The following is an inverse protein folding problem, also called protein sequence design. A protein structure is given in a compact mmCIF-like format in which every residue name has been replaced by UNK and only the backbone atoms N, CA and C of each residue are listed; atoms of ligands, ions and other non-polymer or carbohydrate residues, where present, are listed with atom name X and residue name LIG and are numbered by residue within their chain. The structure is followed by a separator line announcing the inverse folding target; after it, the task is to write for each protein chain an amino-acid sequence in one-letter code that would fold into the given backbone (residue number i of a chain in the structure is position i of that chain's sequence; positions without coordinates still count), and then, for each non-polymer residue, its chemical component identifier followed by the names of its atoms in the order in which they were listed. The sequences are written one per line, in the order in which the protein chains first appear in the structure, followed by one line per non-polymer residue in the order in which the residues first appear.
data_IF_178098419091
#
_entry.id   IF_178098419091
#
_cell.length_a   1.000
_cell.length_b   1.000
_cell.length_c   1.000
_cell.angle_alpha   90.00
_cell.angle_beta   90.00
_cell.angle_gamma   90.00
#
_symmetry.space_group_name_H-M   'P 1'
#
loop_
_entity.id
_entity.type
_entity.pdbx_description
1 polymer ?
#
# COMPACT_ATOMS: atom_id res chain seq x y z
N UNK A 1 -15.82 12.17 -19.05
CA UNK A 1 -15.40 11.77 -17.53
C UNK A 1 -16.39 11.47 -16.69
N UNK A 2 -16.93 12.71 -15.72
CA UNK A 2 -18.08 12.33 -15.35
C UNK A 2 -18.74 11.24 -15.65
N UNK A 3 -19.56 11.26 -16.42
CA UNK A 3 -20.36 10.07 -16.83
C UNK A 3 -19.58 8.75 -16.70
N UNK A 4 -18.30 8.78 -16.85
CA UNK A 4 -17.81 7.12 -16.91
C UNK A 4 -17.54 6.77 -15.35
N UNK A 5 -17.13 8.11 -14.42
CA UNK A 5 -17.29 7.68 -12.63
C UNK A 5 -18.67 7.39 -12.56
N UNK A 6 -19.57 8.19 -12.79
CA UNK A 6 -20.67 7.57 -12.41
C UNK A 6 -21.13 6.16 -13.04
N UNK A 7 -21.08 5.70 -13.97
CA UNK A 7 -21.09 4.21 -14.23
C UNK A 7 -20.25 3.33 -13.32
N UNK A 8 -19.14 3.30 -13.09
CA UNK A 8 -18.15 3.01 -12.43
C UNK A 8 -18.64 2.84 -11.14
N UNK A 9 -18.96 3.67 -10.85
CA UNK A 9 -19.54 3.66 -9.03
C UNK A 9 -21.04 3.16 -8.97
N UNK A 10 -21.69 3.35 -10.37
CA UNK A 10 -23.08 2.58 -9.66
C UNK A 10 -22.90 0.48 -10.12
N UNK A 11 -21.61 0.30 -10.76
CA UNK A 11 -21.54 -0.71 -11.16
C UNK A 11 -20.18 -1.88 -10.47
N UNK A 12 -19.81 -0.80 -9.61
CA UNK A 12 -18.44 -1.59 -8.87
C UNK A 12 -18.72 -1.35 -7.28
N UNK A 13 -18.62 -2.87 -6.69
CA UNK A 13 -18.85 -2.62 -5.38
C UNK A 13 -17.97 -2.11 -4.23
N UNK A 14 -18.48 -1.03 -3.15
CA UNK A 14 -17.35 -0.13 -2.57
C UNK A 14 -17.60 -0.47 -0.79
N UNK A 15 -17.35 -1.28 -0.77
CA UNK A 15 -17.57 -1.03 1.11
C UNK A 15 -16.56 -0.54 1.95
N UNK A 16 -15.29 -0.32 1.30
CA UNK A 16 -14.80 1.11 2.35
C UNK A 16 -15.24 2.25 1.81
N UNK A 17 -16.11 2.32 1.03
CA UNK A 17 -16.47 4.17 0.39
C UNK A 17 -15.04 4.36 0.05
N UNK A 18 -14.43 4.08 -0.60
CA UNK A 18 -13.28 4.17 -1.47
C UNK A 18 -13.42 5.18 -2.65
N UNK A 19 -14.63 4.47 -3.57
CA UNK A 19 -14.43 4.80 -4.72
C UNK A 19 -15.20 6.22 -4.41
N UNK A 20 -16.37 6.35 -3.59
CA UNK A 20 -17.55 6.95 -3.74
C UNK A 20 -16.69 8.91 -2.89
N UNK A 21 -16.07 8.45 -2.09
CA UNK A 21 -15.31 9.53 -1.47
C UNK A 21 -14.57 9.97 -2.58
N UNK A 22 -13.60 9.53 -2.81
CA UNK A 22 -12.17 10.05 -3.67
C UNK A 22 -12.74 10.31 -4.95
N UNK A 23 -13.93 10.07 -5.63
CA UNK A 23 -15.12 10.67 -6.74
C UNK A 23 -15.15 12.22 -6.47
N UNK A 24 -15.63 12.47 -5.56
CA UNK A 24 -15.92 13.92 -4.98
C UNK A 24 -14.34 14.80 -5.71
N UNK A 25 -13.40 14.26 -5.18
CA UNK A 25 -11.55 14.97 -5.32
C UNK A 25 -11.49 14.97 -7.03
N UNK A 26 -11.68 13.68 -7.48
CA UNK A 26 -10.98 13.26 -8.88
C UNK A 26 -12.32 14.25 -9.91
N UNK A 27 -13.38 13.95 -9.39
CA UNK A 27 -14.47 15.08 -10.51
C UNK A 27 -13.91 17.00 -10.17
N UNK A 28 -13.14 17.36 -9.36
CA UNK A 28 -12.88 18.55 -9.30
C UNK A 28 -11.34 18.44 -8.93
N UNK A 29 -10.53 18.21 -9.67
CA UNK A 29 -8.96 18.69 -9.89
C UNK A 29 -8.53 19.86 -10.04
N UNK A 30 -7.59 20.04 -9.00
CA UNK A 30 -7.34 21.37 -9.19
C UNK A 30 -5.53 21.49 -9.20
N UNK A 31 -4.92 20.61 -8.86
CA UNK A 31 -3.23 20.60 -9.20
C UNK A 31 -2.89 19.31 -10.04
N UNK A 32 -3.75 18.34 -10.82
CA UNK A 32 -3.58 17.37 -11.46
C UNK A 32 -4.87 17.37 -12.27
N UNK A 33 -3.95 17.04 -13.58
CA UNK A 33 -4.65 16.47 -14.74
C UNK A 33 -4.74 15.41 -15.07
N UNK A 34 -5.73 14.46 -15.69
CA UNK A 34 -5.83 13.19 -16.29
C UNK A 34 -5.66 12.92 -17.64
N UNK A 35 -4.41 12.46 -18.30
CA UNK A 35 -4.49 12.51 -20.01
C UNK A 35 -5.55 10.82 -20.40
N UNK A 36 -6.68 11.31 -20.46
CA UNK A 36 -7.21 10.25 -21.42
C UNK A 36 -6.83 9.69 -22.36
N UNK A 37 -5.78 10.41 -23.39
CA UNK A 37 -5.34 9.76 -24.33
C UNK A 37 -4.77 8.58 -24.67
N UNK A 38 -4.24 8.87 -23.23
CA UNK A 38 -3.06 7.56 -22.90
C UNK A 38 -3.51 6.07 -21.82
N UNK A 39 -4.64 6.22 -21.94
CA UNK A 39 -5.38 5.41 -21.34
C UNK A 39 -5.72 3.64 -22.14
N UNK A 40 -6.07 4.24 -23.07
CA UNK A 40 -5.98 2.69 -24.26
C UNK A 40 -4.38 2.00 -24.51
N UNK A 41 -3.36 3.00 -24.50
CA UNK A 41 -2.21 2.31 -24.50
C UNK A 41 -1.58 1.82 -23.80
N UNK A 42 -2.11 2.37 -22.48
CA UNK A 42 -1.20 2.12 -20.81
C UNK A 42 -2.02 0.87 -20.83
N UNK A 43 -2.82 0.85 -21.18
CA UNK A 43 -4.12 -0.77 -20.39
C UNK A 43 -3.52 -1.70 -21.14
N UNK A 44 -3.15 -1.59 -22.85
CA UNK A 44 -2.59 -2.50 -23.36
C UNK A 44 -1.33 -3.01 -22.50
N UNK A 45 -0.27 -2.35 -22.16
CA UNK A 45 0.54 -2.32 -21.57
C UNK A 45 0.59 -3.40 -20.16
N UNK A 46 -0.81 -3.15 -19.37
CA UNK A 46 -0.66 -3.89 -18.21
C UNK A 46 -1.50 -4.77 -18.75
N UNK A 47 -2.28 -4.80 -19.53
CA UNK A 47 -2.40 -6.36 -20.11
C UNK A 47 -1.63 -7.52 -20.36
N UNK A 48 -0.63 -6.70 -21.18
CA UNK A 48 0.61 -7.92 -21.40
C UNK A 48 1.32 -7.99 -20.51
N UNK A 49 1.00 -7.63 -19.82
CA UNK A 49 2.09 -7.77 -17.77
C UNK A 49 1.37 -9.09 -17.63
N UNK A 50 0.28 -9.10 -17.22
CA UNK A 50 -1.02 -9.88 -17.19
C UNK A 50 -0.63 -11.10 -17.48
N UNK A 51 -0.83 -11.16 -19.20
CA UNK A 51 -0.79 -12.50 -19.60
C UNK A 51 0.48 -13.02 -19.31
N UNK A 52 1.44 -12.48 -19.12
CA UNK A 52 3.20 -12.70 -19.55
C UNK A 52 3.17 -13.54 -17.82
N UNK A 53 2.14 -12.76 -16.50
CA UNK A 53 1.84 -13.54 -15.65
C UNK A 53 3.06 -12.60 -15.05
N UNK A 54 3.84 -11.67 -15.38
CA UNK A 54 4.54 -10.47 -14.57
C UNK A 54 3.65 -9.93 -13.37
N UNK A 55 3.35 -10.43 -12.39
CA UNK A 55 2.46 -9.64 -11.23
C UNK A 55 3.38 -10.50 -10.15
N UNK A 56 2.37 -10.19 -8.54
CA UNK A 56 3.12 -10.47 -7.39
C UNK A 56 2.22 -12.10 -6.94
N UNK A 57 2.82 -12.63 -6.87
CA UNK A 57 2.83 -14.28 -6.05
C UNK A 57 2.90 -14.45 -4.79
N UNK A 58 2.64 -15.62 -4.46
CA UNK A 58 2.78 -15.93 -2.54
C UNK A 58 4.79 -15.29 -2.08
N UNK A 59 5.23 -15.78 -3.46
CA UNK A 59 7.09 -15.77 -3.60
C UNK A 59 7.67 -14.60 -2.86
N UNK A 60 6.94 -13.10 -2.96
CA UNK A 60 7.16 -11.91 -2.35
C UNK A 60 7.31 -11.74 -0.91
N UNK A 61 6.77 -12.97 -0.61
CA UNK A 61 6.70 -13.01 1.29
C UNK A 61 8.30 -13.10 1.85
N UNK A 62 9.06 -14.01 1.17
CA UNK A 62 9.96 -14.24 1.16
C UNK A 62 9.86 -15.61 2.75
N UNK A 63 9.22 -16.37 2.34
CA UNK A 63 9.06 -17.79 3.13
C UNK A 63 8.43 -18.68 2.16
N UNK A 64 9.13 -19.81 2.26
CA UNK A 64 8.37 -21.00 1.16
C UNK A 64 7.06 -21.45 1.80
N UNK A 65 6.45 -20.93 2.99
CA UNK A 65 4.61 -21.26 2.91
C UNK A 65 4.65 -19.94 4.10
N UNK A 66 4.06 -18.65 3.49
CA UNK A 66 3.67 -17.80 3.66
C UNK A 66 2.60 -18.47 4.76
N UNK A 67 2.25 -17.65 5.81
CA UNK A 67 1.14 -17.78 6.59
C UNK A 67 -0.15 -16.48 6.84
N UNK A 68 -1.37 -16.16 6.51
CA UNK A 68 -1.66 -14.92 6.93
C UNK A 68 -1.23 -14.44 8.18
N UNK A 69 -1.05 -14.96 9.29
CA UNK A 69 0.07 -14.65 10.38
C UNK A 69 0.72 -13.46 10.08
N UNK A 70 2.34 -14.27 9.36
CA UNK A 70 3.33 -13.39 8.52
C UNK A 70 2.69 -12.23 8.09
N UNK A 71 1.60 -12.29 6.90
CA UNK A 71 1.45 -11.11 6.02
C UNK A 71 0.40 -9.75 7.62
N UNK A 72 -0.29 -10.72 7.94
CA UNK A 72 -0.73 -9.47 8.72
C UNK A 72 0.14 -8.97 9.58
N UNK A 73 1.44 -9.13 9.49
CA UNK A 73 2.76 -8.34 10.54
C UNK A 73 2.93 -7.88 9.52
N UNK A 74 3.34 -8.53 8.23
CA UNK A 74 4.22 -7.12 7.33
C UNK A 74 3.24 -6.10 6.56
N UNK A 75 2.06 -6.42 6.40
CA UNK A 75 0.71 -5.16 6.57
C UNK A 75 0.52 -4.51 7.26
N UNK A 76 0.62 -4.45 8.37
CA UNK A 76 1.11 -3.79 9.56
C UNK A 76 2.26 -2.78 9.75
N UNK A 77 2.90 -3.15 8.91
CA UNK A 77 4.64 -2.27 8.79
C UNK A 77 4.74 -2.27 7.48
N UNK A 78 4.00 -2.09 6.52
CA UNK A 78 4.22 -1.50 5.66
C UNK A 78 3.61 -0.16 4.58
N UNK A 79 4.28 0.87 5.89
CA UNK A 79 4.54 2.10 5.53
C UNK A 79 5.75 3.16 5.53
N UNK A 80 6.02 4.12 4.58
CA UNK A 80 7.04 5.05 5.01
C UNK A 80 8.78 4.35 4.79
N UNK A 81 8.77 4.12 3.55
CA UNK A 81 10.41 3.07 3.63
C UNK A 81 11.23 4.51 2.83
N UNK A 82 10.78 5.85 2.31
CA UNK A 82 12.11 6.50 1.30
C UNK A 82 12.35 7.46 2.64
N UNK A 83 13.87 7.81 2.01
CA UNK A 83 14.47 9.07 2.93
C UNK A 83 14.13 10.14 2.41
N UNK A 84 15.13 11.18 2.99
CA UNK A 84 15.13 12.75 2.15
C UNK A 84 15.82 12.78 1.26
N UNK A 85 15.92 13.81 0.22
CA UNK A 85 16.76 13.76 -0.59
C UNK A 85 18.27 14.09 -0.09
N UNK A 86 18.72 13.68 -0.09
CA UNK A 86 20.80 13.69 -0.33
C UNK A 86 20.75 12.89 1.42
N UNK A 87 20.01 12.27 2.06
CA UNK A 87 19.59 11.19 3.00
C UNK A 87 20.28 10.06 2.60
N UNK A 88 21.05 8.84 3.20
CA UNK A 88 21.19 7.33 2.96
C UNK A 88 19.73 6.84 3.42
N UNK A 89 19.63 5.47 2.43
CA UNK A 89 18.41 5.21 3.12
C UNK A 89 18.74 4.15 3.92
N UNK A 90 17.79 3.68 4.68
CA UNK A 90 17.74 1.97 5.52
C UNK A 90 18.45 1.41 4.65
N UNK A 91 19.32 0.72 4.70
CA UNK A 91 19.97 -1.11 3.96
C UNK A 91 20.00 -1.80 4.80
N UNK A 92 19.17 -3.00 4.16
CA UNK A 92 19.33 -4.24 4.84
C UNK A 92 20.71 -4.98 4.35
N UNK A 93 21.12 -6.07 5.18
CA UNK A 93 22.39 -6.80 4.59
C UNK A 93 21.32 -8.45 5.20
N UNK A 94 20.88 -8.94 4.24
CA UNK A 94 20.07 -10.36 4.63
C UNK A 94 19.77 -10.87 3.14
N UNK A 95 20.15 -12.33 2.89
CA UNK A 95 21.13 -13.25 4.27
C UNK A 95 22.41 -12.35 3.90
N UNK A 96 23.67 -13.01 4.41
CA UNK A 96 25.06 -12.50 4.40
C UNK A 96 25.38 -11.79 3.16
N UNK A 97 26.06 -10.83 2.97
CA UNK A 97 27.02 -10.36 1.66
C UNK A 97 25.10 -9.69 -0.01
N UNK A 98 24.38 -9.95 1.16
CA UNK A 98 23.18 -9.53 0.15
C UNK A 98 22.53 -7.98 0.80
N UNK A 99 22.75 -6.98 -0.17
CA UNK A 99 22.11 -5.75 0.47
C UNK A 99 21.22 -5.45 -0.50
N UNK A 100 19.40 -4.98 0.30
CA UNK A 100 18.47 -4.90 0.18
C UNK A 100 18.65 -3.18 0.11
N UNK A 101 18.36 -1.94 -0.11
CA UNK A 101 18.30 -0.64 -0.31
C UNK A 101 17.20 0.22 0.67
N UNK A 102 16.59 -0.34 0.48
CA UNK A 102 14.89 -0.13 1.27
C UNK A 102 13.92 -1.07 1.12
N UNK A 103 12.52 -0.55 1.33
CA UNK A 103 11.23 -0.65 0.56
C UNK A 103 10.63 -2.01 1.00
N UNK A 104 9.51 -3.23 0.50
CA UNK A 104 8.81 -4.15 1.01
C UNK A 104 10.24 -5.35 0.87
N UNK A 105 11.21 -5.22 -0.06
CA UNK A 105 11.65 -6.52 0.24
C UNK A 105 13.17 -6.18 1.64
N UNK A 106 13.18 -5.17 1.31
CA UNK A 106 13.89 -4.82 2.76
C UNK A 106 12.70 -5.10 4.18
N UNK A 107 11.96 -4.97 4.17
CA UNK A 107 11.02 -5.45 5.35
C UNK A 107 10.63 -7.05 5.09
N UNK A 108 10.67 -7.65 4.07
CA UNK A 108 10.16 -8.79 4.14
C UNK A 108 11.36 -9.54 4.96
N UNK A 109 12.74 -8.94 4.45
CA UNK A 109 14.43 -9.60 4.90
C UNK A 109 14.27 -9.08 6.45
N UNK A 110 13.86 -8.42 6.98
CA UNK A 110 14.35 -7.85 8.03
C UNK A 110 13.00 -8.82 9.36
N UNK A 111 11.97 -8.92 8.54
CA UNK A 111 10.86 -10.31 9.49
C UNK A 111 11.76 -11.54 9.10
N UNK A 112 12.09 -12.24 8.07
CA UNK A 112 12.66 -13.07 7.88
C UNK A 112 13.89 -13.32 9.30
N UNK A 113 14.90 -12.29 9.00
CA UNK A 113 16.08 -12.45 9.63
C UNK A 113 15.62 -12.41 11.20
N UNK A 114 14.80 -11.79 11.77
CA UNK A 114 13.98 -12.05 13.24
C UNK A 114 13.50 -13.08 13.71
N UNK A 115 12.62 -13.94 12.28
CA UNK A 115 12.23 -15.33 12.84
C UNK A 115 13.71 -16.06 13.20
N UNK A 116 14.35 -16.27 12.07
CA UNK A 116 15.84 -16.40 12.03
C UNK A 116 16.20 -16.57 13.28
N UNK A 117 16.43 -15.32 13.89
CA UNK A 117 16.98 -15.33 15.25
C UNK A 117 16.51 -15.50 16.50
N UNK A 118 15.60 -16.33 15.90
CA UNK A 118 14.50 -17.11 17.38
C UNK A 118 13.36 -15.74 17.91
N UNK A 119 13.34 -14.64 17.05
CA UNK A 119 12.42 -13.56 17.69
C UNK A 119 11.05 -14.12 17.31
N UNK A 120 9.95 -13.70 18.04
CA UNK A 120 8.72 -14.32 18.14
C UNK A 120 7.26 -13.00 17.45
N UNK A 121 8.19 -12.56 16.65
CA UNK A 121 7.59 -11.26 15.32
C UNK A 121 6.25 -11.70 15.04
N UNK A 122 5.84 -12.84 15.06
CA UNK A 122 4.68 -13.37 14.81
C UNK A 122 3.35 -13.47 16.01
N UNK A 123 4.23 -13.42 17.45
CA UNK A 123 3.54 -13.33 18.35
C UNK A 123 2.26 -12.59 18.90
N UNK A 124 1.19 -12.95 19.18
CA UNK A 124 0.47 -11.24 19.47
C UNK A 124 1.28 -10.92 20.61
N UNK A 125 1.55 -12.10 21.85
CA UNK A 125 1.83 -11.19 23.16
C UNK A 125 2.92 -11.04 23.33
N UNK A 126 4.07 -11.19 22.38
CA UNK A 126 5.46 -10.65 22.06
C UNK A 126 5.25 -9.10 21.47
N UNK A 127 4.37 -9.12 20.45
CA UNK A 127 3.81 -7.78 19.35
C UNK A 127 3.35 -6.82 20.35
N UNK A 128 2.58 -7.39 21.75
CA UNK A 128 1.63 -6.59 22.85
C UNK A 128 2.86 -5.59 23.47
N UNK A 129 4.03 -6.52 23.92
CA UNK A 129 4.89 -5.92 24.83
C UNK A 129 6.64 -5.64 24.51
N UNK A 130 6.80 -5.53 22.78
CA UNK A 130 7.73 -5.52 22.35
C UNK A 130 7.94 -4.17 22.44
N UNK A 131 9.28 -4.17 22.91
CA UNK A 131 10.22 -2.78 23.32
C UNK A 131 10.92 -2.03 21.97
N UNK A 132 11.09 -0.41 22.22
CA UNK A 132 12.06 0.03 20.78
C UNK A 132 13.34 -0.17 20.94
N UNK A 133 14.13 -0.78 21.85
CA UNK A 133 15.13 -1.71 21.74
C UNK A 133 14.58 -2.69 21.16
N UNK A 134 14.07 -3.64 21.19
CA UNK A 134 13.24 -4.85 20.34
C UNK A 134 13.22 -4.77 18.90
N UNK A 135 12.34 -3.69 18.52
CA UNK A 135 12.24 -2.92 17.42
C UNK A 135 13.23 -2.24 16.55
N UNK A 136 13.85 -1.94 17.01
CA UNK A 136 15.15 -1.66 16.71
C UNK A 136 16.47 -2.27 16.46
N UNK A 137 16.44 -3.65 16.98
CA UNK A 137 17.11 -4.95 16.78
C UNK A 137 16.80 -5.13 15.81
N UNK A 138 15.52 -5.55 15.22
CA UNK A 138 14.79 -6.59 14.48
C UNK A 138 15.02 -5.45 12.83
N UNK A 139 14.59 -4.41 13.22
CA UNK A 139 14.86 -3.20 11.51
C UNK A 139 16.86 -2.34 12.05
N UNK A 140 17.13 -3.00 12.44
CA UNK A 140 18.53 -2.73 12.31
C UNK A 140 19.21 -3.09 10.78
N UNK A 141 20.13 -1.66 10.60
CA UNK A 141 20.17 -1.44 9.09
C UNK A 141 21.75 -1.96 9.02
N UNK A 142 22.39 -1.72 7.53
CA UNK A 142 23.81 -2.49 7.87
C UNK A 142 24.40 -1.10 7.55
N UNK A 143 24.18 0.21 7.37
CA UNK A 143 24.53 1.28 7.30
C UNK A 143 24.74 2.45 8.87
N UNK A 144 24.00 2.00 9.29
CA UNK A 144 23.84 2.84 10.56
C UNK A 144 22.59 3.55 10.42
N UNK A 145 22.05 3.93 9.58
CA UNK A 145 20.62 4.30 9.12
C UNK A 145 19.52 3.74 9.43
N UNK A 146 18.29 4.93 11.02
CA UNK A 146 17.53 3.86 10.90
C UNK A 146 16.11 4.18 10.28
N UNK A 147 15.59 3.00 9.99
CA UNK A 147 14.12 2.79 9.27
C UNK A 147 13.43 4.70 9.75
N UNK A 148 12.56 4.65 8.75
CA UNK A 148 11.25 5.40 9.20
C UNK A 148 10.87 5.80 10.38
N UNK A 149 10.30 5.91 11.14
CA UNK A 149 8.92 5.92 11.74
C UNK A 149 9.20 4.66 12.77
N UNK A 150 9.83 4.40 13.29
CA UNK A 150 10.65 3.58 13.76
C UNK A 150 9.51 3.59 15.43
N UNK A 151 9.65 4.61 16.17
CA UNK A 151 8.97 4.75 16.94
C UNK A 151 7.03 4.33 16.92
N UNK A 152 6.69 4.78 15.82
CA UNK A 152 5.49 4.46 15.72
C UNK A 152 5.20 3.27 14.80
N UNK A 153 6.28 2.18 14.96
CA UNK A 153 6.27 0.76 14.12
C UNK A 153 6.44 0.22 15.74
N UNK A 154 6.63 0.78 16.37
CA UNK A 154 6.58 0.12 18.73
C UNK A 154 5.11 0.20 18.40
N UNK A 155 4.70 1.89 18.59
CA UNK A 155 3.30 1.61 18.88
C UNK A 155 2.57 1.09 18.00
N UNK A 156 2.62 1.01 16.86
CA UNK A 156 1.71 -0.13 15.79
C UNK A 156 1.51 -1.39 15.91
N UNK A 157 2.88 -2.16 16.46
CA UNK A 157 3.02 -3.45 17.09
C UNK A 157 1.84 -4.05 18.55
N UNK A 158 2.50 -2.88 19.10
CA UNK A 158 2.18 -3.17 20.68
C UNK A 158 0.46 -3.13 20.46
N UNK A 159 -0.10 -2.12 19.92
CA UNK A 159 -1.57 -1.94 19.82
C UNK A 159 -2.22 -3.11 19.23
N UNK A 160 -1.73 -3.51 17.45
CA UNK A 160 -1.95 -4.89 16.84
C UNK A 160 -1.77 -5.86 17.62
N UNK A 161 -0.69 -6.29 18.32
CA UNK A 161 -0.59 -7.27 19.46
C UNK A 161 -1.78 -7.26 20.52
N UNK A 162 -2.20 -6.49 21.59
CA UNK A 162 -3.20 -6.14 22.12
C UNK A 162 -4.48 -6.54 21.61
N UNK A 163 -4.93 -5.76 20.28
CA UNK A 163 -6.05 -6.30 19.45
C UNK A 163 -6.41 -7.54 19.58
N UNK A 164 -5.20 -8.58 19.24
CA UNK A 164 -4.95 -9.68 18.23
C UNK A 164 -5.65 -10.16 19.64
N UNK A 165 -4.88 -10.57 20.83
CA UNK A 165 -4.77 -10.85 21.94
C UNK A 165 -6.57 -10.99 22.54
N UNK A 166 -7.09 -9.56 22.52
CA UNK A 166 -8.42 -9.14 23.16
C UNK A 166 -9.55 -9.73 22.22
N UNK A 167 -9.53 -9.70 20.95
CA UNK A 167 -10.16 -10.24 19.93
C UNK A 167 -10.36 -11.03 19.46
N UNK A 168 -9.51 -11.51 19.18
CA UNK A 168 -8.83 -12.93 18.22
C UNK A 168 -8.09 -13.84 18.90
N UNK A 169 -8.07 -14.34 20.14
CA UNK A 169 -7.18 -14.78 20.75
C UNK A 169 -5.80 -15.24 20.38
N UNK A 170 -5.07 -13.71 19.84
CA UNK A 170 -3.57 -13.35 19.46
C UNK A 170 -3.96 -14.05 18.04
N UNK A 171 -4.38 -14.44 17.29
CA UNK A 171 -4.33 -15.46 16.01
C UNK A 171 -5.23 -14.59 14.45
N UNK A 172 -4.55 -14.20 13.85
CA UNK A 172 -5.29 -13.62 12.28
C UNK A 172 -6.33 -14.51 12.08
N UNK A 173 -5.92 -15.25 11.93
CA UNK A 173 -7.13 -16.36 11.37
C UNK A 173 -8.55 -16.44 12.08
N UNK A 174 -8.79 -16.47 12.90
CA UNK A 174 -10.15 -16.01 13.67
C UNK A 174 -10.83 -14.89 12.75
N UNK A 175 -10.15 -13.88 12.92
CA UNK A 175 -10.81 -12.49 12.14
C UNK A 175 -11.00 -13.36 10.43
N UNK A 176 -9.90 -13.35 9.99
CA UNK A 176 -10.06 -14.37 8.45
C UNK A 176 -11.69 -14.87 8.64
N UNK A 177 -11.66 -15.64 9.60
CA UNK A 177 -13.16 -16.90 9.54
C UNK A 177 -13.86 -16.29 9.70
N UNK A 178 -14.37 -15.45 10.26
CA UNK A 178 -15.54 -14.35 10.70
C UNK A 178 -15.66 -13.52 9.16
N UNK A 179 -15.11 -13.35 8.46
CA UNK A 179 -15.08 -12.96 7.00
C UNK A 179 -15.69 -13.34 5.45
N UNK A 180 -15.37 -14.75 6.05
CA UNK A 180 -16.16 -15.68 4.83
C UNK A 180 -14.84 -15.46 3.60
N UNK A 181 -13.99 -15.13 4.06
CA UNK A 181 -12.86 -14.94 2.67
C UNK A 181 -12.90 -14.01 1.63
N UNK A 182 -14.11 -13.09 1.86
CA UNK A 182 -14.67 -11.36 1.10
C UNK A 182 -13.31 -10.33 1.47
N UNK A 183 -12.59 -10.68 0.02
CA UNK A 183 -11.83 -9.24 0.14
C UNK A 183 -12.25 -8.01 0.73
N UNK A 184 -13.49 -7.34 0.27
CA UNK A 184 -14.13 -6.42 0.72
C UNK A 184 -14.29 -5.98 2.35
N UNK A 185 -14.92 -7.62 2.85
CA UNK A 185 -15.21 -7.85 4.25
C UNK A 185 -13.95 -7.94 5.35
N UNK A 186 -12.38 -8.49 4.23
CA UNK A 186 -11.44 -8.25 5.27
C UNK A 186 -10.81 -7.21 5.51
N UNK A 187 -11.01 -6.36 4.24
CA UNK A 187 -10.27 -4.81 4.33
C UNK A 187 -11.37 -4.22 5.49
N UNK A 188 -12.47 -4.34 5.32
CA UNK A 188 -13.57 -3.63 6.47
C UNK A 188 -13.06 -3.95 7.83
N UNK A 189 -13.04 -5.18 7.94
CA UNK A 189 -12.76 -5.93 9.47
C UNK A 189 -11.66 -5.18 9.83
N UNK A 190 -10.38 -5.15 9.03
CA UNK A 190 -9.07 -4.48 9.67
C UNK A 190 -9.59 -3.05 9.81
N UNK A 191 -9.81 -2.54 8.67
CA UNK A 191 -9.46 -1.08 9.46
C UNK A 191 -10.26 -0.50 10.13
N UNK A 192 -11.60 -1.43 10.32
CA UNK A 192 -12.61 -0.97 11.93
C UNK A 192 -11.54 -1.44 12.66
N UNK A 193 -11.12 -2.35 13.16
CA UNK A 193 -10.62 -3.20 14.31
C UNK A 193 -8.96 -2.74 14.64
N UNK A 194 -8.24 -2.38 13.34
CA UNK A 194 -7.19 -1.98 13.96
C UNK A 194 -6.64 -0.54 13.48
N UNK A 195 -6.66 0.42 14.35
CA UNK A 195 -6.11 2.18 14.00
C UNK A 195 -5.01 2.56 12.99
N UNK A 196 -3.77 1.28 13.62
CA UNK A 196 -3.19 2.18 12.25
C UNK A 196 -3.49 1.16 10.51
N UNK A 197 -4.47 0.73 10.07
CA UNK A 197 -5.62 0.40 8.79
C UNK A 197 -6.67 1.98 8.83
N UNK A 198 -6.60 2.48 9.87
CA UNK A 198 -7.97 3.61 9.42
C UNK A 198 -7.11 4.68 8.46
N UNK A 199 -6.87 4.41 7.42
CA UNK A 199 -6.12 5.41 6.26
C UNK A 199 -7.72 6.39 6.03
N UNK A 200 -7.34 7.30 6.36
CA UNK A 200 -8.77 8.47 5.45
C UNK A 200 -7.67 9.80 5.67
N UNK A 201 -8.32 11.17 4.75
CA UNK A 201 -7.63 12.33 5.19
C UNK A 201 -9.08 13.48 4.92
N UNK A 202 -9.41 14.21 5.36
CA UNK A 202 -10.03 15.40 5.72
C UNK A 202 -10.25 16.41 4.36
N UNK A 203 -11.17 15.95 3.43
CA UNK A 203 -10.52 17.65 2.53
C UNK A 203 -11.39 18.71 3.00
N UNK A 204 -10.21 20.02 2.89
CA UNK A 204 -10.99 21.33 3.31
C UNK A 204 -11.18 21.32 4.79
N UNK A 205 -10.79 20.40 5.77
CA UNK A 205 -11.17 19.65 7.44
C UNK A 205 -12.51 19.35 7.16
N UNK A 206 -13.35 18.82 5.98
CA UNK A 206 -14.72 18.40 6.18
C UNK A 206 -15.16 17.40 5.96
N UNK A 207 -14.80 16.93 4.31
CA UNK A 207 -14.99 15.64 3.58
C UNK A 207 -14.31 14.29 4.04
N UNK A 208 -14.95 13.59 4.24
CA UNK A 208 -13.49 11.93 4.59
C UNK A 208 -13.53 11.90 3.45
N UNK A 209 -12.02 11.40 3.03
CA UNK A 209 -11.60 10.82 2.03
C UNK A 209 -11.11 9.49 2.18
N UNK A 210 -11.52 8.47 1.86
CA UNK A 210 -11.53 7.12 2.30
C UNK A 210 -9.80 6.67 1.49
N UNK A 211 -9.45 5.83 1.77
CA UNK A 211 -8.16 5.40 0.90
C UNK A 211 -7.46 3.81 1.29
N UNK A 212 -7.61 3.80 2.76
CA UNK A 212 -7.40 1.98 3.63
C UNK A 212 -6.29 1.35 2.78
N UNK A 213 -5.08 1.75 2.79
CA UNK A 213 -4.29 1.25 1.36
C UNK A 213 -3.99 0.09 2.20
N UNK A 214 -3.45 -0.33 3.18
CA UNK A 214 -3.28 -0.92 4.17
C UNK A 214 -3.89 -2.57 4.29
N UNK A 215 -4.95 -1.90 4.34
CA UNK A 215 -6.45 -2.77 4.85
C UNK A 215 -6.58 -3.39 3.58
N UNK A 216 -6.57 -2.65 2.23
CA UNK A 216 -6.76 -3.21 1.09
C UNK A 216 -6.09 -4.19 0.63
N UNK A 217 -4.55 -3.95 0.79
CA UNK A 217 -3.26 -4.80 0.59
C UNK A 217 -3.18 -6.22 1.23
N UNK A 218 -3.93 -5.73 2.33
CA UNK A 218 -3.93 -7.10 3.58
C UNK A 218 -4.99 -8.00 2.60
N UNK A 219 -6.20 -7.44 2.33
CA UNK A 219 -6.78 -8.32 1.25
C UNK A 219 -6.76 -9.21 0.41
N UNK A 220 -5.89 -8.11 -0.41
CA UNK A 220 -5.22 -9.21 -1.61
C UNK A 220 -4.14 -9.50 -1.45
N UNK A 221 -3.10 -9.47 -0.84
CA UNK A 221 -1.88 -10.16 -0.46
C UNK A 221 -2.46 -11.90 0.48
N UNK A 222 -3.51 -11.66 1.30
CA UNK A 222 -4.12 -12.79 1.42
C UNK A 222 -4.74 -13.88 0.32
N UNK A 223 -5.43 -13.03 -0.94
CA UNK A 223 -5.94 -14.13 -1.74
C UNK A 223 -4.61 -14.39 -2.57
N UNK A 224 -3.41 -14.19 -2.04
CA UNK A 224 -2.02 -14.87 -3.38
C UNK A 224 -1.80 -15.83 -2.59
N UNK A 225 -1.72 -16.17 -1.27
CA UNK A 225 -1.43 -17.31 -0.51
C UNK A 225 -2.40 -18.65 -1.13
N UNK A 226 -1.45 -19.48 -1.56
CA UNK A 226 -1.85 -21.10 -1.88
C UNK A 226 -2.61 -21.22 -0.38
N UNK A 227 -3.56 -22.29 -1.35
CA UNK A 227 -4.72 -23.01 -0.61
C UNK A 227 -6.31 -21.67 0.14
N UNK A 228 -5.55 -20.63 -0.12
CA UNK A 228 -6.99 -19.50 -0.04
C UNK A 228 -7.38 -19.08 -1.14
N UNK A 229 -8.81 -19.24 -1.12
CA UNK A 229 -9.62 -18.99 -2.28
C UNK A 229 -10.52 -17.61 -1.34
N UNK A 230 -9.58 -16.36 -1.48
CA UNK A 230 -10.71 -15.09 -1.46
C UNK A 230 -10.96 -14.36 -2.35
N UNK A 231 -12.56 -14.17 -2.54
CA UNK A 231 -13.61 -13.55 -2.89
C UNK A 231 -13.63 -12.05 -3.32
N UNK A 232 -14.29 -11.80 -4.41
CA UNK A 232 -14.65 -10.28 -4.80
C UNK A 232 -13.52 -9.68 -4.59
N UNK A 233 -12.62 -9.32 -5.48
CA UNK A 233 -11.45 -8.59 -5.44
C UNK A 233 -11.62 -7.38 -6.21
N UNK A 234 -12.52 -7.21 -7.03
CA UNK A 234 -13.32 -6.44 -7.65
C UNK A 234 -13.76 -5.21 -6.41
N UNK A 235 -13.89 -5.81 -5.59
CA UNK A 235 -14.17 -4.45 -4.21
C UNK A 235 -12.89 -3.92 -3.62
N UNK A 236 -11.61 -3.92 -3.88
CA UNK A 236 -10.61 -3.63 -3.87
C UNK A 236 -10.63 -2.12 -4.92
N UNK A 237 -9.69 -1.47 -4.52
CA UNK A 237 -9.66 -0.32 -5.98
C UNK A 237 -7.60 -0.60 -5.62
N UNK A 238 -7.09 0.33 -6.53
CA UNK A 238 -5.79 0.48 -6.28
C UNK A 238 -5.33 1.37 -4.96
N UNK A 239 -4.39 0.70 -4.35
CA UNK A 239 -3.52 1.20 -3.20
C UNK A 239 -2.84 2.07 -3.12
N UNK A 240 -3.59 3.17 -3.40
CA UNK A 240 -2.99 4.77 -3.36
C UNK A 240 -1.31 4.92 -2.43
N UNK A 241 -0.40 4.66 -3.17
CA UNK A 241 0.84 4.72 -2.18
C UNK A 241 1.70 6.38 -2.85
N UNK A 242 3.56 5.60 -2.52
CA UNK A 242 4.04 7.18 -3.43
C UNK A 242 4.33 6.36 -4.99
N UNK A 243 4.37 5.01 -5.02
CA UNK A 243 4.90 4.57 -6.41
C UNK A 243 4.07 4.62 -7.39
N UNK A 244 2.56 3.95 -7.37
CA UNK A 244 1.58 4.14 -8.42
C UNK A 244 1.32 5.40 -9.24
N UNK A 245 1.48 7.11 -8.25
CA UNK A 245 1.25 7.45 -9.01
C UNK A 245 2.61 7.97 -9.75
N UNK A 246 3.71 7.85 -9.43
CA UNK A 246 5.23 7.73 -9.77
C UNK A 246 4.71 7.40 -11.52
N UNK A 247 4.63 6.00 -11.32
CA UNK A 247 4.26 5.35 -12.70
C UNK A 247 3.44 5.67 -13.45
N UNK A 248 2.11 6.10 -13.27
CA UNK A 248 1.25 6.71 -13.63
C UNK A 248 1.63 8.30 -14.09
N UNK A 249 2.49 9.00 -13.61
CA UNK A 249 3.04 9.84 -14.48
C UNK A 249 3.68 9.52 -15.33
N UNK A 250 4.78 8.94 -15.30
CA UNK A 250 6.34 8.23 -15.98
C UNK A 250 5.50 8.20 -17.29
N UNK A 251 4.11 7.76 -17.33
CA UNK A 251 3.12 6.80 -18.12
C UNK A 251 2.23 7.84 -19.27
N UNK A 252 2.53 9.27 -18.42
CA UNK A 252 1.49 10.40 -19.01
C UNK A 252 0.19 10.65 -18.41
N UNK A 253 -0.26 9.22 -17.91
CA UNK A 253 -1.39 9.24 -17.48
C UNK A 253 -2.03 10.69 -16.27
N UNK A 254 -1.16 10.44 -15.28
CA UNK A 254 -1.42 12.09 -14.04
C UNK A 254 -0.01 12.76 -14.90
N UNK A 255 -1.30 14.12 -14.82
CA UNK A 255 0.25 15.40 -15.06
C UNK A 255 -0.05 16.50 -14.03
N UNK A 256 1.12 16.65 -13.36
CA UNK A 256 1.25 17.26 -11.79
C UNK A 256 1.15 18.93 -12.68
N UNK A 257 0.27 19.77 -12.11
CA UNK A 257 0.17 21.38 -12.86
C UNK A 257 2.01 21.64 -11.96
N UNK A 258 1.82 22.82 -12.34
CA UNK A 258 3.81 23.57 -12.13
C UNK A 258 3.52 23.49 -10.58
N UNK A 259 3.08 23.92 -9.92
CA UNK A 259 2.99 24.48 -8.51
C UNK A 259 3.05 22.59 -7.94
N UNK A 260 2.36 21.82 -7.96
CA UNK A 260 2.59 20.50 -7.29
C UNK A 260 3.93 19.85 -8.11
N UNK A 261 4.30 19.90 -9.22
CA UNK A 261 5.40 19.34 -10.00
C UNK A 261 6.60 19.76 -9.41
N UNK A 262 6.53 21.49 -9.15
CA UNK A 262 8.06 21.52 -8.73
C UNK A 262 8.38 21.17 -7.04
N UNK A 263 6.67 20.96 -6.30
CA UNK A 263 7.12 20.65 -5.22
C UNK A 263 7.28 19.24 -5.11
N UNK A 264 7.22 18.22 -5.74
CA UNK A 264 7.67 16.80 -5.48
C UNK A 264 8.93 17.05 -6.52
N UNK A 265 9.19 17.42 -7.87
CA UNK A 265 10.33 17.19 -8.36
C UNK A 265 11.52 17.83 -7.55
N UNK A 266 11.54 18.91 -6.30
CA UNK A 266 12.94 19.33 -6.08
C UNK A 266 12.47 18.72 -4.31
N UNK A 267 12.02 17.74 -4.12
CA UNK A 267 11.91 16.48 -3.26
C UNK A 267 11.43 17.07 -2.12
N UNK A 268 10.73 18.14 -1.85
CA UNK A 268 9.65 19.27 -0.90
C UNK A 268 8.95 17.83 -0.27
N UNK A 269 8.65 17.70 0.78
CA UNK A 269 7.85 16.84 1.86
C UNK A 269 6.41 17.58 2.03
N UNK A 270 5.57 16.88 1.20
CA UNK A 270 4.23 17.45 1.50
C UNK A 270 3.86 16.99 3.21
N UNK A 271 2.81 18.05 3.31
CA UNK A 271 1.70 17.94 4.44
C UNK A 271 0.65 16.30 4.58
N UNK A 272 1.02 15.59 5.35
CA UNK A 272 0.32 14.40 5.38
C UNK A 272 -1.17 15.26 5.56
N UNK A 273 -2.30 14.38 5.50
CA UNK A 273 -3.86 14.93 4.68
C UNK A 273 -4.12 16.18 3.94
N UNK A 274 -2.83 16.89 3.15
CA UNK A 274 -3.20 18.30 1.96
C UNK A 274 -3.95 18.05 1.16
N UNK A 275 -4.01 18.83 0.59
CA UNK A 275 -5.35 18.97 -0.76
C UNK A 275 -4.16 18.23 -1.90
N UNK A 276 -2.85 18.72 -1.96
CA UNK A 276 -1.95 17.94 -2.66
C UNK A 276 -2.15 16.41 -2.32
N UNK A 277 -1.40 15.96 -1.16
CA UNK A 277 -1.81 14.51 -0.73
C UNK A 277 -2.91 14.07 -1.67
N UNK A 278 -4.22 14.24 -0.75
CA UNK A 278 -5.40 13.83 -1.16
C UNK A 278 -5.58 13.76 -2.84
N UNK A 279 -5.49 14.89 -3.63
CA UNK A 279 -5.50 14.64 -5.01
C UNK A 279 -4.41 14.02 -5.73
N UNK A 280 -3.76 13.42 -5.47
CA UNK A 280 -2.44 12.36 -5.63
C UNK A 280 -3.12 11.19 -5.62
N UNK A 281 -3.73 11.03 -4.46
CA UNK A 281 -3.55 9.59 -4.04
C UNK A 281 -5.47 9.52 -4.81
N UNK A 282 -6.27 10.18 -4.87
CA UNK A 282 -7.47 10.33 -5.55
C UNK A 282 -7.36 10.10 -6.85
N UNK A 283 -6.10 10.28 -7.75
CA UNK A 283 -6.31 10.37 -8.89
C UNK A 283 -5.28 9.26 -9.16
N UNK A 284 -4.56 8.89 -8.52
CA UNK A 284 -4.36 7.23 -8.82
C UNK A 284 -5.45 6.23 -8.42
N UNK A 285 -6.21 6.27 -8.03
CA UNK A 285 -7.04 5.02 -7.57
C UNK A 285 -7.84 5.28 -8.82
N UNK A 286 -8.26 6.43 -9.55
CA UNK A 286 -9.01 6.85 -10.39
C UNK A 286 -8.58 6.36 -11.89
N UNK A 287 -7.33 6.96 -11.92
CA UNK A 287 -6.20 6.22 -12.64
C UNK A 287 -6.67 5.16 -13.13
N UNK A 288 -6.89 4.06 -12.04
CA UNK A 288 -6.39 2.91 -12.42
C UNK A 288 -7.99 1.87 -12.55
N UNK A 289 -8.87 2.77 -11.89
CA UNK A 289 -10.69 1.76 -11.97
C UNK A 289 -10.85 2.64 -13.85
N UNK A 290 -10.03 3.59 -14.10
CA UNK A 290 -10.22 3.66 -15.88
C UNK A 290 -9.40 3.18 -16.57
N UNK A 291 -8.39 2.66 -16.04
CA UNK A 291 -7.58 1.39 -16.92
C UNK A 291 -8.10 0.20 -16.69
N UNK A 292 -8.61 -0.04 -15.60
CA UNK A 292 -9.21 -0.98 -15.41
C UNK A 292 -10.39 -1.81 -16.15
N UNK A 293 -11.47 -0.88 -16.14
CA UNK A 293 -12.43 -0.62 -16.90
C UNK A 293 -12.30 -0.84 -18.28
N UNK A 294 -11.53 -0.21 -19.05
CA UNK A 294 -10.76 -0.33 -20.53
C UNK A 294 -10.59 -1.58 -20.77
N UNK A 295 -9.88 -2.20 -19.61
CA UNK A 295 -9.34 -3.85 -20.10
C UNK A 295 -10.36 -5.00 -19.73
N UNK A 296 -11.69 -4.24 -18.86
CA UNK A 296 -12.38 -5.02 -18.35
C UNK A 296 -11.42 -6.57 -16.98
N UNK A 297 -11.11 -5.71 -16.16
CA UNK A 297 -10.38 -6.26 -14.75
C UNK A 297 -10.73 -5.69 -13.54
N UNK A 298 -10.32 -6.34 -12.51
CA UNK A 298 -9.97 -5.90 -11.23
C UNK A 298 -9.12 -4.83 -11.00
N UNK A 299 -9.26 -3.69 -10.38
CA UNK A 299 -8.29 -2.66 -10.43
C UNK A 299 -7.21 -3.37 -9.40
N UNK A 300 -7.28 -4.09 -8.56
CA UNK A 300 -5.94 -4.60 -7.89
C UNK A 300 -4.49 -5.21 -8.77
N UNK A 301 -5.65 -5.82 -10.46
CA UNK A 301 -4.29 -6.49 -11.23
C UNK A 301 -3.88 -4.93 -11.89
N UNK A 302 -4.20 -3.93 -12.31
CA UNK A 302 -3.84 -2.52 -12.55
C UNK A 302 -2.83 -2.45 -11.24
N UNK A 303 -2.67 -2.18 -10.34
CA UNK A 303 -2.16 -1.75 -9.53
C UNK A 303 -0.89 -2.77 -9.16
N UNK A 304 -0.95 -4.12 -9.51
CA UNK A 304 0.26 -4.79 -9.61
C UNK A 304 1.36 -4.97 -10.40
N UNK A 305 0.49 -4.78 -11.85
CA UNK A 305 1.10 -4.69 -12.78
C UNK A 305 2.21 -3.25 -12.43
N UNK A 306 1.44 -2.16 -12.20
CA UNK A 306 2.24 -0.90 -12.01
C UNK A 306 3.25 -0.66 -10.99
N UNK A 307 2.82 -1.83 -10.09
CA UNK A 307 4.19 -1.59 -8.85
C UNK A 307 4.92 -2.71 -9.46
N UNK A 308 4.80 -3.65 -10.27
CA UNK A 308 5.50 -4.96 -10.90
C UNK A 308 6.64 -3.29 -11.67
N UNK A 309 5.76 -3.08 -12.37
CA UNK A 309 6.30 -1.98 -13.46
C UNK A 309 7.65 -1.18 -12.79
N UNK A 310 7.61 -0.55 -11.56
CA UNK A 310 7.90 0.27 -11.16
C UNK A 310 9.38 -0.36 -10.48
N UNK A 311 9.57 -1.39 -10.08
CA UNK A 311 10.89 -2.43 -9.79
C UNK A 311 12.05 -1.91 -11.06
N UNK A 312 11.46 -1.96 -12.40
CA UNK A 312 12.27 -1.65 -13.83
C UNK A 312 12.62 -0.53 -14.02
N UNK A 313 12.03 0.19 -13.61
CA UNK A 313 11.51 1.31 -14.91
C UNK A 313 12.92 2.22 -13.79
N UNK A 314 13.69 2.82 -14.65
CA UNK A 314 14.86 4.29 -14.50
C UNK A 314 14.36 5.13 -14.74
N UNK A 315 15.16 6.63 -14.33
CA UNK A 315 14.99 7.86 -14.74
C UNK A 315 13.65 8.18 -14.98
N UNK A 316 12.87 7.93 -14.13
CA UNK A 316 11.36 8.39 -13.63
C UNK A 316 11.26 9.79 -12.92
N UNK A 317 10.69 10.89 -13.21
CA UNK A 317 10.54 11.66 -12.22
C UNK A 317 10.07 11.46 -11.16
N UNK A 318 10.83 11.90 -9.73
CA UNK A 318 10.80 11.85 -8.57
C UNK A 318 8.90 11.72 -7.80
N UNK A 319 8.84 10.71 -7.01
CA UNK A 319 7.62 10.04 -6.25
C UNK A 319 7.68 11.39 -5.10
N UNK A 320 6.07 11.66 -4.86
CA UNK A 320 5.91 12.46 -3.77
C UNK A 320 6.42 12.29 -2.86
N UNK A 321 6.49 12.94 -1.27
CA UNK A 321 6.62 12.20 -0.11
C UNK A 321 6.24 12.88 1.24
N UNK A 322 4.99 12.10 1.47
CA UNK A 322 4.62 12.50 2.78
C UNK A 322 5.36 11.52 4.20
N UNK A 323 5.36 11.88 5.18
CA UNK A 323 5.70 11.38 6.37
C UNK A 323 4.61 10.83 6.93
N UNK A 324 4.16 9.58 6.77
CA UNK A 324 2.90 9.08 7.54
C UNK A 324 3.17 7.32 7.87
N UNK A 325 1.94 6.89 8.74
CA UNK A 325 2.01 5.62 8.97
C UNK A 325 0.93 5.11 7.94
N UNK A 326 0.29 5.81 7.01
CA UNK A 326 -0.92 5.43 6.33
C UNK A 326 -0.50 4.61 4.69
N UNK A 327 0.62 4.74 4.09
CA UNK A 327 1.12 4.11 2.94
C UNK A 327 2.53 4.21 3.02
#
# INVERSE_FOLDING_TARGET
MKSLVEKILKESPDPLNVRKSTALVFNNLKLISINLSKIEDVAKIIREKIDKKQVLTEEQFGSANPTPQLIFVLDTLNFCFWAKKDEEKWTIEYPKSNYISNGWFALVACIDRAQKEGVPILNASYLKNATFPDIQHIFRSSNNTEIPLLRDRVKVLNETGKILMEKYNGDIYNLLAATGLNAGKIACEVAKNFPSFSDFSLLDNKEKMCFYKRAQIFAYDISLLHGIKAKNLESLTAFADYKIPQILRALGIIEYKTELANKVDNYIILKSGSNEEIEIRASTIWACELLAKEIVIDPVWVDNALWKMSQSLKDVKPYHRVLSTNY
#
